data_IF_632367793969
#
_entry.id   IF_632367793969
#
_cell.length_a   1.000
_cell.length_b   1.000
_cell.length_c   1.000
_cell.angle_alpha   90.00
_cell.angle_beta   90.00
_cell.angle_gamma   90.00
#
_symmetry.space_group_name_H-M   'P 1'
#
loop_
_entity.id
_entity.type
_entity.pdbx_description
1 polymer ?
#
# COMPACT_ATOMS: atom_id res chain seq x y z
N UNK A 1 7.76 15.12 1.14
CA UNK A 1 6.66 15.68 1.82
C UNK A 1 6.41 17.11 1.07
N UNK A 2 5.28 17.30 0.75
CA UNK A 2 4.70 17.95 0.06
C UNK A 2 3.51 18.83 0.47
N UNK A 3 2.98 20.21 0.21
CA UNK A 3 2.73 20.88 0.18
C UNK A 3 0.79 20.05 0.38
N UNK A 4 -0.43 20.41 0.90
CA UNK A 4 -1.57 20.57 0.35
C UNK A 4 -1.52 21.27 -0.95
N UNK A 5 -2.39 19.94 -1.78
CA UNK A 5 -3.18 20.58 -3.25
C UNK A 5 -4.74 20.96 -3.05
N UNK A 6 -4.71 22.09 -3.87
CA UNK A 6 -6.31 22.75 -4.54
C UNK A 6 -6.08 22.09 -5.67
N UNK A 7 -7.49 21.15 -6.41
CA UNK A 7 -7.79 20.27 -7.59
C UNK A 7 -9.42 21.27 -7.71
N UNK A 8 -10.05 22.15 -7.03
CA UNK A 8 -10.87 22.84 -7.26
C UNK A 8 -10.67 24.12 -6.81
N UNK A 9 -11.02 25.40 -7.30
CA UNK A 9 -11.21 26.76 -6.89
C UNK A 9 -12.21 26.58 -6.05
N UNK A 10 -12.69 25.93 -5.24
CA UNK A 10 -13.41 25.77 -3.44
C UNK A 10 -12.11 25.52 -2.57
N UNK A 11 -12.30 26.10 -1.83
CA UNK A 11 -11.36 25.57 0.11
C UNK A 11 -11.34 24.45 0.12
N UNK A 12 -11.09 23.53 -0.53
CA UNK A 12 -11.01 21.94 -0.17
C UNK A 12 -9.11 21.07 -0.60
N UNK A 13 -8.41 21.99 0.56
CA UNK A 13 -7.14 21.45 0.62
C UNK A 13 -7.21 19.69 0.40
N UNK A 14 -6.26 18.64 -0.53
CA UNK A 14 -6.35 17.66 -0.23
C UNK A 14 -4.63 17.38 0.22
N UNK A 15 -4.42 16.14 1.01
CA UNK A 15 -3.23 15.56 1.06
C UNK A 15 -2.49 15.19 0.21
N UNK A 16 -1.67 15.44 0.04
CA UNK A 16 -0.58 14.60 -1.87
C UNK A 16 -0.48 12.72 -0.41
N UNK A 17 -0.59 11.85 -1.52
CA UNK A 17 -0.35 10.92 -1.22
C UNK A 17 0.95 10.77 -0.88
N UNK A 18 1.51 10.16 0.93
CA UNK A 18 2.66 10.49 1.25
C UNK A 18 3.03 8.64 1.32
N UNK A 19 3.81 8.03 1.17
CA UNK A 19 3.63 6.06 2.00
C UNK A 19 5.04 6.44 2.62
N UNK A 20 5.23 5.41 3.62
CA UNK A 20 6.21 4.84 4.79
C UNK A 20 6.34 3.41 3.98
N UNK A 21 7.28 2.96 2.87
CA UNK A 21 7.76 1.56 2.77
C UNK A 21 8.95 1.56 3.49
N UNK A 22 8.48 0.23 3.96
CA UNK A 22 9.84 -0.72 4.69
C UNK A 22 10.03 -2.08 4.45
N UNK A 23 11.18 -2.19 3.97
CA UNK A 23 11.67 -3.64 3.27
C UNK A 23 12.66 -3.78 3.51
N UNK A 24 12.86 -5.80 3.37
CA UNK A 24 14.04 -6.09 3.62
C UNK A 24 14.20 -7.40 2.85
N UNK A 25 15.70 -7.53 2.21
CA UNK A 25 15.76 -8.80 1.43
C UNK A 25 17.36 -9.74 2.04
N UNK A 26 16.86 -10.86 2.39
CA UNK A 26 18.50 -11.71 2.62
C UNK A 26 18.68 -12.75 1.38
N UNK A 27 19.72 -12.66 0.94
CA UNK A 27 19.87 -13.58 0.00
C UNK A 27 20.85 -14.77 0.61
N UNK A 28 20.55 -16.03 0.11
CA UNK A 28 20.84 -17.11 0.33
C UNK A 28 21.91 -18.16 -0.27
N UNK A 29 23.12 -18.11 -0.44
CA UNK A 29 23.86 -19.04 -1.34
C UNK A 29 23.37 -20.57 -0.72
N UNK A 30 23.27 -21.07 -1.55
CA UNK A 30 22.33 -22.65 -1.51
C UNK A 30 23.48 -23.68 -1.90
N UNK A 31 24.11 -22.82 -3.38
CA UNK A 31 25.20 -23.69 -3.89
C UNK A 31 26.21 -22.85 -4.97
N UNK A 32 27.16 -23.54 -4.97
CA UNK A 32 28.00 -22.79 -6.53
C UNK A 32 26.43 -22.23 -7.29
N UNK A 33 26.93 -21.17 -7.92
CA UNK A 33 26.26 -20.67 -8.86
C UNK A 33 23.96 -20.53 -8.40
N UNK A 34 23.81 -20.84 -7.85
CA UNK A 34 22.71 -20.86 -6.62
C UNK A 34 22.33 -20.10 -5.52
N UNK A 35 21.51 -18.91 -5.66
CA UNK A 35 21.36 -18.50 -4.85
C UNK A 35 19.36 -17.73 -4.54
N UNK A 36 19.10 -17.92 -3.07
CA UNK A 36 17.71 -17.76 -2.59
C UNK A 36 17.78 -16.46 -2.06
N UNK A 37 16.38 -15.46 -2.76
CA UNK A 37 16.82 -13.99 -2.32
C UNK A 37 14.83 -14.47 -1.71
N UNK A 38 14.94 -14.17 -0.16
CA UNK A 38 13.74 -14.02 0.03
C UNK A 38 13.23 -12.46 0.57
N UNK A 39 12.47 -12.16 0.35
CA UNK A 39 11.83 -10.19 1.23
C UNK A 39 10.93 -10.31 1.45
N UNK A 40 10.37 -9.41 2.04
CA UNK A 40 9.13 -7.98 2.34
C UNK A 40 8.89 -6.97 3.11
N UNK A 41 8.09 -6.44 2.08
CA UNK A 41 8.16 -5.24 2.47
C UNK A 41 6.75 -4.98 2.95
N UNK A 42 6.39 -3.47 3.84
CA UNK A 42 5.35 -3.44 4.23
C UNK A 42 5.19 -1.61 3.69
N UNK A 43 4.06 -1.40 3.54
CA UNK A 43 3.53 -0.08 3.06
C UNK A 43 2.65 0.45 3.99
N UNK A 44 2.52 1.43 4.18
CA UNK A 44 1.57 1.98 5.11
C UNK A 44 1.10 3.94 3.95
N UNK A 45 0.37 4.01 4.08
CA UNK A 45 -0.42 5.42 3.55
C UNK A 45 -0.22 6.47 4.81
N UNK A 46 0.50 7.73 4.41
CA UNK A 46 0.58 8.17 5.45
C UNK A 46 -0.27 9.95 5.12
N UNK A 47 -1.37 9.50 5.22
CA UNK A 47 -2.77 10.25 4.93
C UNK A 47 -3.11 10.33 6.17
N UNK A 48 -4.13 11.38 6.29
CA UNK A 48 -4.81 11.34 7.84
C UNK A 48 -6.60 10.98 7.45
N UNK A 49 -7.31 10.09 7.92
CA UNK A 49 -8.34 10.03 7.64
C UNK A 49 -8.92 11.43 7.53
N UNK A 50 -9.85 11.43 6.90
CA UNK A 50 -10.71 12.14 6.41
C UNK A 50 -12.07 12.11 7.33
N UNK A 51 -12.66 13.20 8.15
CA UNK A 51 -13.95 13.00 9.08
C UNK A 51 -15.17 12.34 8.23
N UNK A 52 -15.57 11.72 8.73
CA UNK A 52 -16.74 10.91 7.81
C UNK A 52 -18.29 11.42 8.57
N UNK A 53 -19.14 11.29 7.52
CA UNK A 53 -20.24 11.95 8.34
C UNK A 53 -21.07 10.69 9.55
N UNK A 54 -21.03 10.06 9.04
CA UNK A 54 -21.84 8.82 9.50
C UNK A 54 -20.96 9.07 11.17
N UNK A 55 -19.91 8.67 11.27
CA UNK A 55 -18.82 8.66 12.60
C UNK A 55 -19.64 10.35 13.57
N UNK A 56 -20.29 10.61 13.20
CA UNK A 56 -20.97 12.01 14.10
C UNK A 56 -22.52 12.23 14.10
N UNK A 57 -22.79 10.53 14.49
CA UNK A 57 -24.37 10.33 14.78
C UNK A 57 -24.59 10.54 16.19
N UNK A 58 -25.65 10.95 16.94
CA UNK A 58 -25.90 11.01 17.80
C UNK A 58 -26.40 9.17 18.38
N UNK A 59 -26.54 9.22 19.19
CA UNK A 59 -27.02 7.68 20.55
C UNK A 59 -28.53 7.86 19.39
N UNK A 60 -29.27 8.92 19.22
CA UNK A 60 -30.67 8.84 18.65
C UNK A 60 -30.77 8.56 17.32
N UNK A 61 -29.94 9.05 16.66
CA UNK A 61 -29.33 8.78 15.12
C UNK A 61 -29.64 10.15 14.35
N UNK A 62 -29.36 11.52 15.17
CA UNK A 62 -29.94 12.79 14.92
C UNK A 62 -28.12 12.81 14.48
N UNK A 63 -27.59 14.22 13.24
CA UNK A 63 -26.81 14.24 13.42
C UNK A 63 -25.78 15.24 13.71
N UNK A 64 -24.84 15.16 14.26
CA UNK A 64 -24.60 16.64 15.09
C UNK A 64 -23.42 17.15 13.88
N UNK A 65 -23.97 18.09 13.31
CA UNK A 65 -23.47 19.17 12.46
C UNK A 65 -22.08 19.68 12.70
N UNK A 66 -22.46 19.94 13.84
CA UNK A 66 -21.34 20.81 14.90
C UNK A 66 -20.13 20.50 14.90
N UNK A 67 -20.15 19.12 15.77
CA UNK A 67 -18.81 18.49 15.73
C UNK A 67 -18.50 17.62 14.01
N UNK A 68 -18.85 17.66 13.16
CA UNK A 68 -18.54 17.21 12.00
C UNK A 68 -17.92 18.70 11.53
N UNK A 69 -18.51 20.04 11.20
CA UNK A 69 -18.13 21.15 10.64
C UNK A 69 -16.71 21.02 11.36
N UNK A 70 -16.10 21.06 12.62
CA UNK A 70 -15.17 21.37 13.47
C UNK A 70 -14.00 20.46 13.32
N UNK A 71 -14.52 19.31 13.14
CA UNK A 71 -13.62 18.10 12.88
C UNK A 71 -12.96 18.10 11.20
N UNK A 72 -13.97 18.63 10.53
CA UNK A 72 -13.15 18.81 9.23
C UNK A 72 -12.73 20.32 9.10
N UNK A 73 -12.75 20.99 9.32
CA UNK A 73 -12.01 21.98 9.61
C UNK A 73 -10.47 22.21 10.49
N UNK A 74 -10.74 20.88 11.59
CA UNK A 74 -9.52 21.17 11.99
C UNK A 74 -8.71 19.79 11.16
N UNK A 75 -9.15 19.30 10.26
CA UNK A 75 -8.34 18.18 9.52
C UNK A 75 -8.04 19.47 8.03
N UNK A 76 -8.64 20.03 7.56
CA UNK A 76 -8.19 20.95 6.43
C UNK A 76 -7.40 21.65 7.37
N UNK A 77 -7.14 22.72 8.06
CA UNK A 77 -5.70 23.26 8.64
C UNK A 77 -4.48 22.53 9.38
N UNK A 78 -5.09 21.25 8.72
CA UNK A 78 -3.92 20.26 10.02
C UNK A 78 -2.70 20.39 8.94
N UNK A 79 -1.50 20.92 9.77
CA UNK A 79 0.04 20.38 8.98
C UNK A 79 0.19 19.50 8.44
N UNK A 80 1.26 18.90 7.01
CA UNK A 80 1.21 17.77 6.41
C UNK A 80 2.32 16.74 7.20
N UNK A 81 3.12 18.20 8.07
CA UNK A 81 3.88 16.78 9.21
C UNK A 81 2.54 15.85 10.17
N UNK A 82 2.24 16.96 10.83
CA UNK A 82 1.00 16.48 11.93
C UNK A 82 0.25 15.24 11.36
N UNK A 83 0.17 15.61 9.98
CA UNK A 83 -1.04 14.74 9.11
C UNK A 83 -0.12 13.67 9.39
N UNK A 84 1.23 13.12 8.90
CA UNK A 84 1.63 11.99 9.02
C UNK A 84 1.74 11.34 10.37
N UNK A 85 2.17 11.80 10.96
CA UNK A 85 2.26 11.52 12.59
C UNK A 85 0.85 11.16 13.23
N UNK A 86 -0.28 11.37 12.82
CA UNK A 86 -1.86 11.79 13.18
C UNK A 86 -2.04 9.72 12.41
N UNK A 87 -1.49 10.05 10.96
CA UNK A 87 -2.31 8.74 10.36
C UNK A 87 -1.91 7.33 10.70
N UNK A 88 -1.20 7.47 12.02
CA UNK A 88 -0.49 6.56 13.03
C UNK A 88 -1.72 6.00 14.19
N UNK A 89 -2.87 6.30 14.24
CA UNK A 89 -3.71 6.56 15.41
C UNK A 89 -5.02 7.25 15.21
N UNK A 90 -5.48 7.68 13.62
CA UNK A 90 -6.21 8.08 13.17
C UNK A 90 -7.75 7.21 12.73
N UNK A 91 -7.62 5.84 12.96
CA UNK A 91 -8.38 4.82 12.89
C UNK A 91 -9.38 4.53 13.35
N UNK A 92 -10.77 5.09 13.16
CA UNK A 92 -12.19 4.75 13.88
C UNK A 92 -12.27 3.44 14.43
N UNK A 93 -11.29 2.51 14.05
CA UNK A 93 -12.04 1.37 14.31
C UNK A 93 -10.34 1.09 16.18
N UNK A 94 -9.46 1.91 15.59
CA UNK A 94 -8.88 1.77 16.55
C UNK A 94 -7.48 0.99 15.88
N UNK A 95 -6.70 0.42 16.68
CA UNK A 95 -5.39 -0.37 16.23
C UNK A 95 -5.78 -1.59 15.10
N UNK A 96 -6.70 -2.07 15.72
CA UNK A 96 -7.02 -3.08 15.06
C UNK A 96 -7.59 -2.85 13.61
N UNK A 97 -7.81 -1.87 13.29
CA UNK A 97 -8.16 -0.85 12.21
C UNK A 97 -6.76 -0.50 11.00
N UNK A 98 -5.85 0.49 12.91
CA UNK A 98 -4.56 0.65 11.80
C UNK A 98 -3.74 -0.09 11.37
N UNK A 99 -3.68 -1.43 12.07
CA UNK A 99 -2.82 -2.83 11.27
C UNK A 99 -3.66 -3.53 9.58
N UNK A 100 -4.81 -3.16 9.75
CA UNK A 100 -5.48 -3.11 8.04
C UNK A 100 -5.15 -1.94 6.81
N UNK A 101 -4.39 -0.80 7.61
CA UNK A 101 -3.95 0.19 6.38
C UNK A 101 -2.31 -0.32 6.30
N UNK A 102 -1.62 -1.11 6.36
CA UNK A 102 -0.53 -1.63 6.56
C UNK A 102 -0.64 -2.90 5.65
N UNK A 103 -0.21 -2.63 3.80
CA UNK A 103 -0.10 -3.53 3.04
C UNK A 103 1.05 -4.28 2.98
N UNK A 104 1.25 -5.41 2.77
CA UNK A 104 2.45 -6.30 2.90
C UNK A 104 2.47 -7.31 1.73
N UNK A 105 3.45 -7.35 1.24
CA UNK A 105 4.59 -8.17 0.11
C UNK A 105 5.22 -8.94 0.73
N UNK A 106 5.36 -10.35 0.46
CA UNK A 106 6.30 -11.40 0.57
C UNK A 106 6.67 -11.98 -0.85
N UNK A 107 8.10 -11.89 -1.42
CA UNK A 107 8.63 -12.66 -2.33
C UNK A 107 9.93 -13.26 -2.47
N UNK A 108 10.15 -14.59 -3.19
CA UNK A 108 11.00 -15.12 -3.31
C UNK A 108 11.87 -14.98 -4.47
N UNK A 109 13.00 -14.94 -4.25
CA UNK A 109 13.74 -15.33 -5.76
C UNK A 109 14.78 -16.15 -6.30
N UNK A 110 14.87 -17.00 -6.78
CA UNK A 110 15.81 -17.70 -6.95
C UNK A 110 16.64 -17.44 -8.73
N UNK A 111 17.49 -17.26 -8.11
CA UNK A 111 18.87 -17.17 -9.08
C UNK A 111 20.01 -18.32 -9.55
N UNK A 112 20.12 -18.84 -10.70
CA UNK A 112 21.09 -19.55 -11.06
C UNK A 112 22.26 -18.84 -12.21
N UNK A 113 23.43 -18.94 -11.62
CA UNK A 113 24.73 -18.16 -12.45
C UNK A 113 24.36 -17.08 -12.81
N UNK A 114 23.47 -15.88 -11.72
CA UNK A 114 22.80 -15.09 -12.36
C UNK A 114 22.08 -14.38 -13.64
N UNK A 115 22.12 -15.59 -14.27
CA UNK A 115 21.50 -15.39 -15.62
C UNK A 115 20.18 -16.21 -15.67
N UNK A 116 19.31 -17.01 -15.31
CA UNK A 116 18.30 -17.51 -14.60
C UNK A 116 18.04 -16.87 -13.17
N UNK A 117 16.56 -16.45 -13.66
CA UNK A 117 15.88 -15.72 -12.64
C UNK A 117 14.04 -16.75 -12.16
N UNK A 118 13.56 -17.12 -11.04
CA UNK A 118 12.26 -17.51 -10.97
C UNK A 118 11.78 -17.06 -9.59
N UNK A 119 11.06 -16.15 -9.86
CA UNK A 119 10.64 -15.26 -9.21
C UNK A 119 8.72 -15.66 -8.68
N UNK A 120 9.00 -15.57 -7.41
CA UNK A 120 7.03 -15.39 -6.83
C UNK A 120 7.12 -15.18 -5.05
N UNK A 121 6.13 -14.25 -5.59
CA UNK A 121 5.81 -13.70 -4.56
C UNK A 121 3.94 -13.24 -4.40
N UNK A 122 3.61 -12.75 -3.12
CA UNK A 122 2.32 -12.38 -2.77
C UNK A 122 2.16 -11.25 -2.11
N UNK A 123 0.97 -10.61 -2.60
CA UNK A 123 0.76 -9.16 -2.27
C UNK A 123 -0.46 -8.79 -1.53
N UNK A 124 -0.58 -8.93 -0.40
CA UNK A 124 -1.88 -8.51 0.28
C UNK A 124 -2.36 -6.68 0.47
N UNK A 125 -3.81 -6.44 0.09
CA UNK A 125 -4.29 -5.05 0.56
C UNK A 125 -5.45 -5.12 1.28
N UNK A 126 -5.84 -4.93 2.61
CA UNK A 126 -6.46 -5.35 3.20
C UNK A 126 -8.21 -5.03 2.34
N UNK A 127 -9.53 -5.71 2.63
CA UNK A 127 -10.48 -5.92 1.61
C UNK A 127 -11.62 -4.71 2.39
N UNK A 128 -10.93 -4.00 3.27
CA UNK A 128 -11.71 -2.95 4.16
C UNK A 128 -10.93 -1.63 2.64
N UNK A 129 -10.10 -1.77 2.39
CA UNK A 129 -8.84 -0.73 2.20
C UNK A 129 -7.99 -0.54 0.48
N UNK A 130 -8.81 -1.60 -0.16
CA UNK A 130 -8.80 -1.44 -1.83
C UNK A 130 -8.77 -2.97 -2.26
N UNK A 131 -8.57 -3.94 -1.49
CA UNK A 131 -9.01 -5.34 -1.50
C UNK A 131 -8.08 -6.12 -2.76
N UNK A 132 -6.86 -5.25 -2.88
CA UNK A 132 -5.62 -5.94 -3.73
C UNK A 132 -4.56 -6.79 -3.61
N UNK A 133 -5.41 -8.22 -3.28
CA UNK A 133 -4.21 -9.31 -3.08
C UNK A 133 -4.16 -10.13 -4.41
N UNK A 134 -2.36 -10.57 -5.04
CA UNK A 134 -2.65 -11.43 -6.15
C UNK A 134 -1.10 -11.99 -5.75
N UNK A 135 -1.02 -13.06 -6.66
CA UNK A 135 -0.22 -14.27 -6.38
C UNK A 135 0.37 -13.82 -7.88
N UNK A 136 1.93 -13.03 -7.70
CA UNK A 136 2.82 -12.99 -8.57
C UNK A 136 3.99 -14.20 -9.18
N UNK A 137 3.71 -14.43 -9.89
CA UNK A 137 4.58 -15.75 -10.86
C UNK A 137 5.66 -15.07 -11.86
N UNK A 138 7.85 -14.98 -12.08
CA UNK A 138 7.97 -14.12 -13.07
C UNK A 138 9.23 -15.20 -13.34
N UNK A 139 9.47 -15.19 -14.32
CA UNK A 139 10.96 -15.71 -15.23
C UNK A 139 11.84 -14.63 -15.66
N UNK A 140 12.99 -14.97 -15.34
CA UNK A 140 14.27 -13.55 -16.30
C UNK A 140 15.73 -14.51 -16.83
N UNK A 141 15.57 -14.16 -17.54
CA UNK A 141 17.30 -14.25 -18.68
C UNK A 141 18.01 -13.21 -18.73
N UNK A 142 19.04 -12.98 -18.05
CA UNK A 142 19.69 -12.26 -18.28
C UNK A 142 21.63 -12.70 -18.99
N UNK A 143 22.00 -12.31 -20.39
CA UNK A 143 22.71 -12.27 -20.96
C UNK A 143 23.93 -11.06 -21.14
N UNK A 144 25.11 -10.87 -20.41
CA UNK A 144 25.92 -10.04 -20.96
C UNK A 144 25.42 -8.61 -20.85
N UNK A 145 24.15 -8.06 -22.16
CA UNK A 145 24.03 -6.87 -22.56
C UNK A 145 22.31 -7.22 -22.42
N UNK A 146 22.39 -8.60 -22.73
CA UNK A 146 20.44 -8.57 -22.98
C UNK A 146 19.50 -8.97 -21.67
N UNK A 147 18.64 -8.59 -20.87
CA UNK A 147 17.84 -8.82 -20.56
C UNK A 147 16.28 -8.66 -20.69
N UNK A 148 15.79 -10.19 -20.35
CA UNK A 148 14.19 -10.36 -20.49
C UNK A 148 13.55 -10.66 -19.73
N UNK A 149 12.80 -10.51 -18.76
CA UNK A 149 12.03 -10.51 -17.70
C UNK A 149 10.50 -10.69 -18.24
N UNK A 150 10.00 -12.09 -17.84
CA UNK A 150 8.46 -12.08 -18.14
C UNK A 150 7.68 -12.11 -16.88
N UNK A 151 6.96 -11.99 -16.53
CA UNK A 151 5.61 -12.09 -15.21
C UNK A 151 4.32 -12.02 -15.41
N UNK A 152 3.56 -12.89 -14.98
CA UNK A 152 2.13 -13.10 -14.87
C UNK A 152 1.55 -12.91 -13.26
N UNK A 153 0.33 -12.38 -12.93
CA UNK A 153 -0.08 -11.98 -11.94
C UNK A 153 -1.39 -12.42 -11.90
N UNK A 154 -1.82 -13.26 -10.55
CA UNK A 154 -3.55 -14.12 -10.54
C UNK A 154 -3.63 -13.28 -9.43
N UNK A 155 -4.99 -12.64 -9.50
CA UNK A 155 -5.72 -11.91 -8.62
C UNK A 155 -6.42 -13.04 -7.78
N UNK A 156 -6.33 -12.46 -6.20
CA UNK A 156 -7.31 -13.97 -5.55
C UNK A 156 -8.32 -13.17 -4.88
N UNK A 157 -8.67 -11.76 -5.63
CA UNK A 157 -9.79 -11.13 -5.06
C UNK A 157 -10.82 -11.12 -6.06
N UNK A 158 -11.93 -11.69 -5.90
CA UNK A 158 -13.26 -11.53 -7.45
C UNK A 158 -13.44 -9.90 -7.55
N UNK A 159 -13.13 -10.00 -8.93
CA UNK A 159 -13.27 -8.69 -9.35
C UNK A 159 -12.21 -7.73 -9.36
N UNK A 160 -11.00 -7.76 -9.70
CA UNK A 160 -9.79 -7.20 -9.44
C UNK A 160 -9.41 -6.98 -10.89
N UNK A 161 -9.70 -6.08 -11.62
CA UNK A 161 -8.54 -5.29 -12.79
C UNK A 161 -7.36 -6.14 -13.07
N UNK A 162 -6.81 -7.03 -12.03
CA UNK A 162 -5.15 -6.81 -12.19
C UNK A 162 -5.38 -8.04 -12.71
N UNK A 163 -6.27 -9.13 -12.41
CA UNK A 163 -6.82 -10.28 -12.91
C UNK A 163 -5.89 -10.53 -14.30
N UNK A 164 -5.37 -12.27 -14.46
CA UNK A 164 -4.76 -12.54 -15.80
C UNK A 164 -3.68 -11.39 -16.32
N UNK A 165 -2.80 -10.35 -15.59
CA UNK A 165 -1.81 -9.79 -15.99
C UNK A 165 -0.41 -10.01 -16.71
N UNK A 166 -0.59 -10.23 -17.92
CA UNK A 166 1.03 -10.21 -18.34
C UNK A 166 1.69 -9.54 -18.75
N UNK A 167 2.98 -9.28 -18.35
CA UNK A 167 4.14 -8.49 -18.70
C UNK A 167 5.55 -8.73 -18.81
N UNK A 168 5.93 -8.17 -19.88
CA UNK A 168 6.84 -8.76 -20.44
C UNK A 168 7.86 -7.28 -20.46
#
# INVERSE_FOLDING_TARGET
IGSKVNYNSGNDPAFLPTNLRLGTAFTFPLADYHNLTLGVDFNKLLVPAKPRQQDYLTPEGAYDYEAYSDALQKWKDMSPITGIFKSFTDAPGGFKEEIKEINYSIGAEYAYNQQFFLRGGYFHESRSKGNRQYFGFGAGFSLNVIRLDASYMIATAQHSPLDQTLRF
#
